data_IF_523341796296
#
_entry.id   IF_523341796296
#
_cell.length_a   1.000
_cell.length_b   1.000
_cell.length_c   1.000
_cell.angle_alpha   90.00
_cell.angle_beta   90.00
_cell.angle_gamma   90.00
#
_symmetry.space_group_name_H-M   'P 1'
#
loop_
_entity.id
_entity.type
_entity.pdbx_description
1 polymer ?
#
# COMPACT_ATOMS: atom_id res chain seq x y z
N UNK A 1 4.37 20.61 -2.26
CA UNK A 1 4.86 19.20 -1.53
C UNK A 1 3.52 18.37 -1.71
N UNK A 2 2.32 18.25 -1.64
CA UNK A 2 1.65 17.24 -2.41
C UNK A 2 2.05 16.68 -3.46
N UNK A 3 2.97 17.34 -4.37
CA UNK A 3 3.31 16.37 -5.60
C UNK A 3 3.76 15.42 -5.48
N UNK A 4 4.87 15.74 -4.60
CA UNK A 4 5.85 14.89 -4.09
C UNK A 4 5.34 13.20 -3.69
N UNK A 5 4.34 14.15 -3.03
CA UNK A 5 3.46 12.70 -2.44
C UNK A 5 2.94 11.48 -3.33
N UNK A 6 1.87 12.37 -4.14
CA UNK A 6 1.32 11.75 -5.41
C UNK A 6 2.18 10.87 -6.10
N UNK A 7 3.56 11.47 -6.31
CA UNK A 7 4.50 10.71 -7.48
C UNK A 7 4.74 9.27 -6.42
N UNK A 8 4.87 9.68 -5.52
CA UNK A 8 5.54 8.38 -4.55
C UNK A 8 4.14 6.71 -4.89
N UNK A 9 2.89 7.73 -4.58
CA UNK A 9 1.83 6.62 -4.12
C UNK A 9 2.03 6.22 -6.15
N UNK A 10 1.76 6.84 -6.71
CA UNK A 10 2.13 6.08 -8.03
C UNK A 10 2.94 5.11 -8.30
N UNK A 11 4.61 5.15 -8.08
CA UNK A 11 5.42 4.54 -8.05
C UNK A 11 5.38 3.61 -7.12
N UNK A 12 4.46 3.32 -5.74
CA UNK A 12 4.10 2.34 -5.29
C UNK A 12 3.02 1.03 -6.32
N UNK A 13 2.19 2.05 -6.25
CA UNK A 13 1.01 1.08 -6.76
C UNK A 13 1.66 0.24 -8.65
N UNK A 14 2.41 1.04 -8.93
CA UNK A 14 3.63 0.04 -10.25
C UNK A 14 3.77 -1.06 -9.39
N UNK A 15 4.92 -1.27 -8.31
CA UNK A 15 5.27 -2.19 -8.09
C UNK A 15 4.66 -3.40 -6.79
N UNK A 16 3.79 -2.79 -6.56
CA UNK A 16 2.69 -3.51 -5.83
C UNK A 16 2.20 -4.99 -6.52
N UNK A 17 1.46 -6.04 -5.94
CA UNK A 17 0.87 -7.35 -6.04
C UNK A 17 -0.23 -6.84 -7.14
N UNK A 18 -0.85 -7.30 -8.05
CA UNK A 18 -2.38 -6.57 -8.55
C UNK A 18 -3.33 -6.54 -7.89
N UNK A 19 -3.86 -5.90 -7.82
CA UNK A 19 -5.19 -5.25 -7.47
C UNK A 19 -4.86 -4.15 -6.34
N UNK A 20 -3.86 -4.38 -5.95
CA UNK A 20 -2.95 -3.65 -4.59
C UNK A 20 -2.53 -2.55 -4.77
N UNK A 21 -3.24 -1.14 -3.88
CA UNK A 21 -3.12 0.16 -4.40
C UNK A 21 -2.78 0.74 -2.74
N UNK A 22 -2.13 2.29 -3.12
CA UNK A 22 -2.04 3.32 -1.93
C UNK A 22 -2.94 4.41 -2.51
N UNK A 23 -4.12 4.31 -1.40
CA UNK A 23 -4.28 5.81 -1.98
C UNK A 23 -3.95 6.63 -0.41
N UNK A 24 -3.29 8.27 -0.54
CA UNK A 24 -3.15 8.84 0.16
C UNK A 24 -3.96 10.27 1.04
N UNK A 25 -4.42 10.31 1.79
CA UNK A 25 -4.67 11.86 2.30
C UNK A 25 -3.77 12.69 2.73
N UNK A 26 -4.10 14.04 3.36
CA UNK A 26 -2.77 14.32 3.68
C UNK A 26 -1.66 14.00 4.26
N UNK A 27 -2.36 13.43 5.47
CA UNK A 27 -1.54 12.75 6.73
C UNK A 27 -1.13 11.28 6.27
N UNK A 28 -1.90 10.64 6.00
CA UNK A 28 -1.76 9.08 6.03
C UNK A 28 -2.27 8.88 4.47
N UNK A 29 -0.93 7.48 4.52
CA UNK A 29 -1.16 6.41 3.46
C UNK A 29 -1.75 5.11 3.77
N UNK A 30 -2.98 4.70 2.58
CA UNK A 30 -3.70 3.81 3.43
C UNK A 30 -2.98 2.67 1.87
N UNK A 31 -2.77 1.48 2.81
CA UNK A 31 -2.64 0.18 1.74
C UNK A 31 -3.91 -0.39 1.89
N UNK A 32 -4.61 -0.42 0.36
CA UNK A 32 -5.98 -1.27 0.62
C UNK A 32 -5.22 -2.80 -0.51
N UNK A 33 -6.19 -3.62 -0.25
CA UNK A 33 -6.70 -5.07 -0.73
C UNK A 33 -7.66 -4.29 -2.28
N UNK A 34 -7.50 -5.68 -2.96
CA UNK A 34 -8.25 -5.47 -4.36
C UNK A 34 -9.82 -5.43 -3.95
N UNK A 35 -10.24 -5.90 -2.72
CA UNK A 35 -11.38 -5.62 -2.77
C UNK A 35 -12.01 -4.34 -1.96
N UNK A 36 -11.01 -3.41 -1.61
CA UNK A 36 -10.96 -2.04 -1.56
C UNK A 36 -10.82 -2.07 -0.08
N UNK A 37 -10.43 -3.28 1.16
CA UNK A 37 -10.50 -2.99 2.50
C UNK A 37 -9.04 -3.16 2.74
N UNK A 38 -9.24 -2.09 4.17
CA UNK A 38 -7.84 -1.28 4.71
C UNK A 38 -6.33 -3.03 5.14
N UNK A 39 -5.39 -2.92 4.60
CA UNK A 39 -4.01 -3.94 4.81
C UNK A 39 -3.45 -3.23 5.93
N UNK A 40 -2.56 -1.94 6.17
CA UNK A 40 -2.15 -0.82 7.14
C UNK A 40 -2.38 0.65 6.79
N UNK A 41 -1.91 1.16 7.64
CA UNK A 41 -2.01 3.04 8.10
C UNK A 41 -0.72 3.26 7.98
N UNK A 42 0.06 4.33 7.27
CA UNK A 42 1.38 4.07 7.64
C UNK A 42 1.05 6.16 7.38
N UNK A 43 2.07 6.58 8.45
CA UNK A 43 2.54 8.33 8.17
C UNK A 43 2.82 8.29 6.98
N UNK A 44 2.37 9.49 6.43
CA UNK A 44 2.82 10.02 4.94
C UNK A 44 4.30 10.09 4.59
N UNK A 45 5.05 10.35 6.20
CA UNK A 45 6.44 10.96 6.14
C UNK A 45 7.44 9.35 6.11
N UNK A 46 6.46 8.25 6.62
CA UNK A 46 7.19 7.74 7.20
C UNK A 46 7.13 6.41 5.91
N UNK A 47 6.01 6.64 4.78
CA UNK A 47 5.82 5.50 3.32
C UNK A 47 7.13 5.57 2.71
N UNK A 48 7.39 4.48 2.51
CA UNK A 48 7.96 4.20 1.63
C UNK A 48 7.93 2.96 0.42
N UNK A 49 8.12 3.23 -1.06
CA UNK A 49 7.50 1.90 -2.15
C UNK A 49 8.48 0.59 -1.33
N UNK A 50 9.43 0.08 -0.85
CA UNK A 50 9.82 -1.16 -0.22
C UNK A 50 8.79 -1.49 0.66
N UNK A 51 8.86 -0.22 1.99
CA UNK A 51 7.80 -1.16 2.94
C UNK A 51 6.07 -1.26 2.64
N UNK A 52 5.82 -0.56 1.44
CA UNK A 52 4.32 -1.04 1.08
C UNK A 52 4.39 -2.22 0.28
N UNK A 53 5.12 -2.39 -1.00
CA UNK A 53 5.34 -3.81 -1.14
C UNK A 53 5.51 -4.81 -0.27
N UNK A 54 6.62 -4.91 1.02
CA UNK A 54 6.55 -5.52 1.44
C UNK A 54 5.12 -5.75 2.37
N UNK A 55 4.49 -5.20 3.20
CA UNK A 55 3.17 -5.28 3.65
C UNK A 55 2.39 -5.94 2.44
N UNK A 56 2.17 -5.46 1.71
CA UNK A 56 1.36 -6.03 0.70
C UNK A 56 1.46 -7.71 0.28
N UNK A 57 2.95 -7.63 0.06
CA UNK A 57 3.38 -9.37 0.30
C UNK A 57 2.99 -10.20 1.44
N UNK A 58 3.33 -9.80 2.47
CA UNK A 58 2.55 -10.34 3.59
C UNK A 58 1.17 -10.70 4.23
N UNK A 59 0.42 -9.11 3.40
CA UNK A 59 -0.87 -9.68 3.19
C UNK A 59 -1.50 -10.39 2.28
N UNK A 60 -0.96 -10.71 1.38
CA UNK A 60 -1.58 -11.73 0.30
C UNK A 60 -0.61 -13.40 0.82
N UNK A 61 0.28 -13.36 1.02
CA UNK A 61 0.88 -14.55 2.26
C UNK A 61 -0.13 -15.03 2.67
N UNK A 62 -0.33 -13.90 4.01
CA UNK A 62 -1.58 -14.54 4.92
C UNK A 62 -2.86 -14.75 4.51
N UNK A 63 -2.92 -14.60 3.27
CA UNK A 63 -4.78 -14.50 3.22
C UNK A 63 -4.65 -15.96 1.92
N UNK A 64 -3.70 -16.07 1.40
CA UNK A 64 -3.25 -17.67 1.04
C UNK A 64 -3.57 -18.36 2.16
N UNK A 65 -2.47 -18.06 3.11
CA UNK A 65 -2.69 -19.48 4.35
C UNK A 65 -3.95 -19.59 4.63
N UNK A 66 -4.33 -18.57 5.06
CA UNK A 66 -5.96 -18.04 5.51
C UNK A 66 -6.83 -19.37 4.50
N UNK A 67 -6.52 -19.72 3.21
CA UNK A 67 -7.87 -19.77 2.22
C UNK A 67 -7.42 -21.29 1.99
N UNK A 68 -5.96 -21.62 2.47
CA UNK A 68 -6.00 -23.19 2.47
C UNK A 68 -6.25 -23.21 3.57
#
# INVERSE_FOLDING_TARGET
>A
MSGLVVLKAHKVNKVLPPGYRVDHDPDVAVLRRPDGSVVTYLPIWTMSPERMLREAELDLASGRLANS
#
